data_IF_460249814073
#
_entry.id   IF_460249814073
#
_cell.length_a   1.000
_cell.length_b   1.000
_cell.length_c   1.000
_cell.angle_alpha   90.00
_cell.angle_beta   90.00
_cell.angle_gamma   90.00
#
_symmetry.space_group_name_H-M   'P 1'
#
loop_
_entity.id
_entity.type
_entity.pdbx_description
1 polymer ?
#
# COMPACT_ATOMS: atom_id res chain seq x y z
N UNK A 1 -32.49 63.78 24.52
CA UNK A 1 -32.12 62.88 23.50
C UNK A 1 -30.81 62.92 23.58
N UNK A 2 -30.76 62.01 25.09
CA UNK A 2 -28.82 61.82 25.51
C UNK A 2 -28.94 60.96 26.52
N UNK A 3 -30.16 60.06 26.75
CA UNK A 3 -29.78 58.75 27.70
C UNK A 3 -30.07 57.48 26.52
N UNK A 4 -29.99 57.38 25.29
CA UNK A 4 -30.53 56.15 24.73
C UNK A 4 -29.14 55.66 23.98
N UNK A 5 -27.64 56.61 23.81
CA UNK A 5 -26.78 56.46 23.47
C UNK A 5 -25.49 55.82 24.49
N UNK A 6 -25.72 55.71 25.71
CA UNK A 6 -25.11 55.11 26.52
C UNK A 6 -25.51 53.81 26.93
N UNK A 7 -26.37 53.36 26.79
CA UNK A 7 -26.90 51.34 26.82
C UNK A 7 -26.14 50.32 25.79
N UNK A 8 -26.19 51.01 24.34
CA UNK A 8 -25.62 50.70 23.66
C UNK A 8 -23.83 50.01 23.22
N UNK A 9 -23.15 51.20 23.55
CA UNK A 9 -22.20 51.16 24.32
C UNK A 9 -21.29 49.84 25.13
N UNK A 10 -22.42 49.55 25.95
CA UNK A 10 -22.32 48.80 26.95
C UNK A 10 -22.61 47.55 26.58
N UNK A 11 -23.81 47.02 25.58
CA UNK A 11 -23.46 45.43 25.01
C UNK A 11 -22.64 45.35 24.03
N UNK A 12 -22.04 46.43 23.59
CA UNK A 12 -20.89 45.90 22.54
C UNK A 12 -19.81 45.42 23.18
N UNK A 13 -19.66 45.75 24.31
CA UNK A 13 -17.79 45.98 24.78
C UNK A 13 -18.37 44.48 25.64
N UNK A 14 -19.49 44.20 26.07
CA UNK A 14 -19.82 42.55 26.72
C UNK A 14 -19.71 41.44 25.43
N UNK A 15 -19.85 41.96 24.11
CA UNK A 15 -19.99 40.94 23.19
C UNK A 15 -18.29 40.19 22.89
N UNK A 16 -17.43 41.18 23.03
CA UNK A 16 -16.35 40.85 22.39
C UNK A 16 -15.03 40.28 23.17
N UNK A 17 -15.96 39.69 24.32
CA UNK A 17 -14.86 39.13 25.06
C UNK A 17 -15.19 37.99 25.29
N UNK A 18 -16.00 36.67 24.90
CA UNK A 18 -16.63 35.61 24.61
C UNK A 18 -15.87 34.68 24.14
N UNK A 19 -15.10 34.87 23.01
CA UNK A 19 -14.63 34.05 22.06
C UNK A 19 -12.58 33.87 22.12
N UNK A 20 -12.62 33.10 22.89
CA UNK A 20 -10.89 32.97 22.54
C UNK A 20 -10.97 31.26 23.61
N UNK A 21 -11.71 30.67 24.17
CA UNK A 21 -11.51 29.77 25.07
C UNK A 21 -11.37 28.64 24.77
N UNK A 22 -12.05 28.21 23.54
CA UNK A 22 -11.72 26.99 22.20
C UNK A 22 -10.70 27.44 21.80
N UNK A 23 -10.37 28.13 20.96
CA UNK A 23 -8.61 27.91 20.58
C UNK A 23 -7.59 28.12 21.33
N UNK A 24 -7.30 27.97 22.80
CA UNK A 24 -6.76 28.22 23.13
C UNK A 24 -6.97 26.29 23.96
N UNK A 25 -8.11 25.76 24.18
CA UNK A 25 -8.13 24.60 24.16
C UNK A 25 -7.77 23.32 23.12
N UNK A 26 -7.51 24.22 22.11
CA UNK A 26 -6.98 23.13 20.60
C UNK A 26 -5.54 23.06 21.20
N UNK A 27 -5.01 24.19 21.31
CA UNK A 27 -3.87 24.79 21.32
C UNK A 27 -3.22 23.86 22.29
N UNK A 28 -3.02 23.55 23.93
CA UNK A 28 -2.95 23.04 24.89
C UNK A 28 -3.02 21.32 24.40
N UNK A 29 -3.98 20.88 23.73
CA UNK A 29 -3.79 19.58 23.43
C UNK A 29 -2.86 19.12 22.37
N UNK A 30 -2.99 19.94 21.25
CA UNK A 30 -1.63 20.19 19.96
C UNK A 30 -0.12 19.99 20.84
N UNK A 31 0.12 21.13 21.68
CA UNK A 31 1.17 20.97 22.27
C UNK A 31 1.71 19.79 23.75
N UNK A 32 0.44 19.09 24.01
CA UNK A 32 0.59 17.98 25.00
C UNK A 32 0.57 16.73 23.88
N UNK A 33 0.04 16.53 22.60
CA UNK A 33 0.41 15.19 21.62
C UNK A 33 1.67 15.63 21.62
N UNK A 34 2.45 17.06 20.64
CA UNK A 34 3.82 17.17 20.35
C UNK A 34 4.64 16.57 21.50
N UNK A 35 4.69 16.93 22.52
CA UNK A 35 5.28 16.49 23.68
C UNK A 35 4.86 14.95 23.78
N UNK A 36 4.06 14.33 23.73
CA UNK A 36 4.27 12.84 23.68
C UNK A 36 4.80 11.55 22.77
N UNK A 37 4.90 12.86 21.32
CA UNK A 37 5.59 12.53 20.22
C UNK A 37 7.04 12.75 20.01
N UNK A 38 7.51 13.67 20.73
CA UNK A 38 8.61 14.29 20.96
C UNK A 38 9.24 13.33 21.88
N UNK A 39 8.72 12.69 23.29
CA UNK A 39 9.21 11.55 24.23
C UNK A 39 9.04 10.21 23.40
N UNK A 40 8.17 9.89 23.11
CA UNK A 40 8.11 8.68 22.05
C UNK A 40 9.35 8.79 21.14
N UNK A 41 9.72 9.45 20.19
CA UNK A 41 10.84 9.89 19.38
C UNK A 41 12.13 9.51 19.98
N UNK A 42 12.03 10.52 21.26
CA UNK A 42 13.57 10.41 21.59
C UNK A 42 14.00 9.07 22.50
N UNK A 43 12.49 8.60 23.46
CA UNK A 43 12.72 7.12 23.39
C UNK A 43 12.88 5.77 22.68
N UNK A 44 12.73 5.96 21.50
CA UNK A 44 13.23 5.01 20.37
C UNK A 44 14.33 5.03 20.01
N UNK A 45 15.02 6.43 20.03
CA UNK A 45 16.54 6.66 20.02
C UNK A 45 16.82 6.54 18.62
N UNK A 46 17.81 7.41 18.26
CA UNK A 46 18.13 8.08 16.35
C UNK A 46 18.70 6.47 16.11
N UNK A 47 19.24 5.97 16.59
CA UNK A 47 20.01 4.81 15.58
C UNK A 47 19.12 3.97 15.43
N UNK A 48 17.80 3.64 16.22
CA UNK A 48 16.93 2.45 16.13
C UNK A 48 15.20 3.63 14.71
N UNK A 49 15.34 4.59 14.93
CA UNK A 49 14.56 5.64 14.18
C UNK A 49 15.21 5.61 12.85
N UNK A 50 16.56 5.75 12.78
CA UNK A 50 17.73 5.64 11.66
C UNK A 50 17.40 4.33 10.92
N UNK A 51 17.30 3.16 11.26
CA UNK A 51 16.72 1.67 10.87
C UNK A 51 15.48 1.07 10.61
N UNK A 52 14.53 2.39 10.93
CA UNK A 52 13.41 2.52 9.91
C UNK A 52 13.30 3.11 8.52
N UNK A 53 14.44 4.06 8.52
CA UNK A 53 14.46 4.61 7.29
C UNK A 53 15.77 4.45 6.60
N UNK A 54 16.30 3.71 7.36
CA UNK A 54 17.82 3.26 5.97
C UNK A 54 16.99 2.01 5.43
N UNK A 55 17.72 1.85 4.20
CA UNK A 55 16.80 1.12 3.12
C UNK A 55 18.79 0.35 4.05
N UNK A 56 18.21 -1.31 3.79
CA UNK A 56 19.44 -2.46 4.31
C UNK A 56 20.51 -2.71 3.07
N UNK A 57 21.88 -2.66 3.09
CA UNK A 57 22.48 -2.54 2.57
C UNK A 57 22.40 -2.95 1.10
N UNK A 58 22.41 -4.41 1.57
CA UNK A 58 22.21 -5.43 0.37
C UNK A 58 20.43 -4.69 -0.62
N UNK A 59 20.06 -3.70 -0.86
CA UNK A 59 18.85 -2.91 -1.17
C UNK A 59 19.64 -1.74 -2.08
N UNK A 60 20.67 -1.42 -1.26
CA UNK A 60 21.64 -0.64 -2.40
C UNK A 60 21.78 -0.70 -3.73
N UNK A 61 20.98 -0.03 -4.43
CA UNK A 61 21.53 -0.29 -6.12
C UNK A 61 20.43 -0.39 -6.85
N UNK A 62 20.38 -0.58 -8.36
CA UNK A 62 18.62 -0.50 -9.11
C UNK A 62 18.81 -2.46 -8.98
N UNK A 63 17.58 -2.79 -9.28
CA UNK A 63 16.96 -3.76 -9.24
C UNK A 63 17.44 -4.66 -10.65
N UNK A 64 17.69 -5.56 -10.49
CA UNK A 64 17.77 -6.42 -11.20
C UNK A 64 16.90 -7.65 -11.45
N UNK A 65 16.07 -8.02 -12.46
CA UNK A 65 15.23 -9.18 -12.19
C UNK A 65 15.43 -10.00 -12.61
N UNK A 66 16.83 -10.77 -12.01
CA UNK A 66 17.63 -11.80 -12.27
C UNK A 66 17.81 -12.77 -10.81
N UNK A 67 17.81 -13.93 -11.41
CA UNK A 67 17.68 -14.59 -9.87
C UNK A 67 18.56 -14.98 -9.23
N UNK A 68 20.01 -14.31 -9.72
CA UNK A 68 21.60 -14.11 -9.28
C UNK A 68 21.43 -13.31 -8.15
N UNK A 69 20.74 -12.26 -8.58
CA UNK A 69 20.55 -10.89 -8.03
C UNK A 69 19.43 -10.77 -6.78
N UNK A 70 18.48 -11.40 -7.05
CA UNK A 70 17.28 -11.53 -5.80
C UNK A 70 18.07 -12.53 -4.55
N UNK A 71 18.77 -13.89 -5.41
CA UNK A 71 19.30 -14.65 -4.02
C UNK A 71 20.71 -13.90 -3.37
N UNK A 72 21.17 -13.19 -3.92
CA UNK A 72 22.13 -12.49 -3.29
C UNK A 72 21.67 -11.42 -2.41
N UNK A 73 20.03 -11.13 -2.46
CA UNK A 73 19.35 -9.92 -1.21
C UNK A 73 19.52 -10.55 -0.06
N UNK A 74 19.46 -10.05 0.67
CA UNK A 74 19.39 -10.41 2.41
C UNK A 74 18.07 -11.33 2.47
N UNK A 75 17.66 -12.04 3.75
CA UNK A 75 16.10 -12.69 3.87
C UNK A 75 15.10 -11.79 4.65
N UNK A 76 14.22 -11.96 4.31
CA UNK A 76 13.21 -10.74 4.29
C UNK A 76 12.33 -11.06 5.14
N UNK A 77 11.63 -10.11 5.89
CA UNK A 77 10.71 -10.10 6.38
C UNK A 77 9.76 -8.99 6.55
N UNK A 78 8.87 -8.92 7.68
CA UNK A 78 8.08 -7.82 7.97
C UNK A 78 6.84 -7.92 9.02
N UNK A 79 6.14 -6.68 8.06
CA UNK A 79 4.41 -6.20 8.77
C UNK A 79 3.48 -7.20 8.50
N UNK A 80 2.46 -7.41 8.41
CA UNK A 80 1.50 -7.98 7.72
C UNK A 80 1.17 -7.74 6.48
N UNK A 81 1.31 -6.41 6.13
CA UNK A 81 1.16 -6.03 4.64
C UNK A 81 2.32 -7.23 3.80
N UNK A 82 3.62 -7.29 4.41
CA UNK A 82 4.79 -7.96 3.67
C UNK A 82 4.24 -9.53 3.54
N UNK A 83 3.61 -9.63 4.79
CA UNK A 83 2.93 -11.28 4.78
C UNK A 83 1.82 -11.49 4.00
N UNK A 84 1.29 -10.91 3.60
CA UNK A 84 -0.01 -10.90 2.97
C UNK A 84 0.74 -10.93 1.02
N UNK A 85 1.61 -9.88 1.15
CA UNK A 85 2.28 -9.73 -0.32
C UNK A 85 2.77 -11.24 -1.06
N UNK A 86 3.67 -11.71 0.04
CA UNK A 86 4.84 -12.79 0.23
C UNK A 86 3.79 -13.72 -0.15
N UNK A 87 2.62 -14.04 0.32
CA UNK A 87 1.70 -15.26 0.31
C UNK A 87 1.02 -15.01 -1.36
N UNK A 88 0.91 -14.08 -1.24
CA UNK A 88 -0.09 -13.85 -2.45
C UNK A 88 0.88 -13.82 -3.61
N UNK A 89 2.01 -13.87 -3.79
CA UNK A 89 3.24 -14.07 -4.52
C UNK A 89 3.34 -15.66 -4.92
N UNK A 90 3.43 -16.15 -3.06
CA UNK A 90 3.88 -17.68 -3.02
C UNK A 90 2.50 -18.00 -4.36
N UNK A 91 1.54 -18.20 -4.09
CA UNK A 91 0.80 -18.36 -4.64
C UNK A 91 0.36 -18.61 -6.26
N UNK A 92 0.51 -17.52 -6.58
CA UNK A 92 0.42 -16.82 -8.21
C UNK A 92 1.53 -16.89 -8.77
N UNK A 93 2.80 -16.45 -8.52
CA UNK A 93 4.01 -16.56 -9.53
C UNK A 93 5.12 -17.00 -8.84
N UNK A 94 5.07 -17.96 -7.77
CA UNK A 94 6.22 -18.57 -7.48
C UNK A 94 7.12 -19.16 -8.64
N UNK A 95 6.23 -19.59 -9.63
CA UNK A 95 6.93 -20.83 -11.03
C UNK A 95 7.34 -19.68 -12.04
N UNK A 96 7.12 -18.20 -11.75
CA UNK A 96 7.64 -17.25 -12.70
C UNK A 96 9.10 -16.63 -12.22
N UNK A 97 9.83 -16.31 -13.43
CA UNK A 97 10.61 -15.29 -13.33
C UNK A 97 10.80 -14.42 -12.70
N UNK A 98 11.63 -13.71 -11.94
CA UNK A 98 12.09 -12.82 -10.89
C UNK A 98 11.37 -11.85 -11.73
N UNK A 99 11.49 -11.04 -12.48
CA UNK A 99 10.53 -10.02 -13.60
C UNK A 99 9.31 -10.09 -13.59
N UNK A 100 8.37 -12.08 -13.34
CA UNK A 100 7.49 -12.05 -13.50
C UNK A 100 6.59 -12.02 -12.46
N UNK A 101 7.58 -12.05 -11.07
CA UNK A 101 6.72 -12.55 -10.12
C UNK A 101 7.05 -10.45 -9.50
N UNK A 102 7.87 -9.86 -9.83
CA UNK A 102 8.17 -8.20 -9.66
C UNK A 102 6.69 -7.85 -10.39
N UNK A 103 6.26 -7.89 -11.65
CA UNK A 103 5.29 -7.55 -11.96
C UNK A 103 3.96 -7.85 -11.72
N UNK A 104 3.66 -9.25 -11.24
CA UNK A 104 2.57 -9.27 -10.62
C UNK A 104 1.97 -8.90 -9.17
N UNK A 105 3.57 -8.60 -8.50
CA UNK A 105 3.32 -7.25 -7.05
C UNK A 105 3.00 -5.95 -7.65
N UNK A 106 3.92 -5.75 -8.49
CA UNK A 106 3.05 -4.53 -9.61
C UNK A 106 1.95 -4.13 -9.16
N UNK A 107 0.94 -5.08 -9.84
CA UNK A 107 -0.57 -4.95 -10.21
C UNK A 107 -1.00 -4.59 -8.74
N UNK A 108 -1.02 -5.44 -7.98
CA UNK A 108 -1.36 -5.66 -6.56
C UNK A 108 -1.42 -4.07 -5.93
N UNK A 109 0.34 -3.65 -6.20
CA UNK A 109 0.74 -2.26 -5.60
C UNK A 109 -0.23 -1.13 -6.28
N UNK A 110 -0.38 -1.73 -8.20
CA UNK A 110 -1.54 -0.89 -8.69
C UNK A 110 -2.92 -0.42 -8.07
N UNK A 111 -3.28 -1.55 -7.32
CA UNK A 111 -4.66 -1.19 -6.90
C UNK A 111 -4.68 -1.12 -5.83
N UNK A 112 -3.48 -0.67 -4.95
CA UNK A 112 -3.54 -0.52 -3.52
C UNK A 112 -3.63 1.01 -3.77
N UNK A 113 -3.18 1.30 -5.17
CA UNK A 113 -2.96 3.10 -4.31
C UNK A 113 -4.15 3.54 -5.64
N UNK A 114 -4.67 2.94 -6.39
CA UNK A 114 -6.48 3.19 -6.92
C UNK A 114 -7.37 3.22 -5.85
N UNK A 115 -8.04 4.25 -6.19
CA UNK A 115 -9.09 4.99 -5.20
C UNK A 115 -10.83 2.98 -5.32
N UNK A 116 -10.29 2.46 -6.43
CA UNK A 116 -11.24 1.86 -6.70
C UNK A 116 -11.02 0.52 -5.61
N UNK A 117 -9.81 0.57 -5.47
CA UNK A 117 -9.62 -0.94 -4.50
C UNK A 117 -8.97 -0.82 -3.09
N UNK A 118 -9.37 -1.57 -2.15
CA UNK A 118 -8.83 -1.38 -0.78
C UNK A 118 -7.17 -0.84 -0.68
N UNK A 119 -7.17 0.25 -0.07
CA UNK A 119 -5.99 0.80 0.00
C UNK A 119 -4.57 0.23 1.41
N UNK A 120 -4.74 -1.36 0.84
CA UNK A 120 -3.86 -1.94 1.47
C UNK A 120 -3.55 -3.32 0.80
N UNK A 121 -2.47 -3.45 1.01
CA UNK A 121 -1.87 -4.92 0.41
C UNK A 121 -3.26 -6.21 0.61
N UNK A 122 -3.08 -6.44 1.92
CA UNK A 122 -3.95 -7.10 2.71
C UNK A 122 -5.11 -6.97 2.53
N UNK A 123 -5.86 -5.95 1.86
CA UNK A 123 -6.91 -5.69 1.87
C UNK A 123 -7.59 -5.74 -0.03
N UNK A 124 -6.61 -5.82 -0.62
CA UNK A 124 -6.40 -6.24 -2.46
C UNK A 124 -6.57 -7.78 -2.05
N UNK A 125 -5.63 -8.12 -1.40
CA UNK A 125 -5.00 -9.49 -1.54
C UNK A 125 -6.78 -10.45 -0.92
N UNK A 126 -7.45 -10.13 -0.15
CA UNK A 126 -8.28 -10.87 0.14
C UNK A 126 -9.83 -10.25 0.28
N UNK A 127 -9.68 -9.14 -0.91
CA UNK A 127 -11.12 -8.93 -1.42
C UNK A 127 -12.03 -9.83 -1.95
N UNK A 128 -12.87 -9.97 -1.36
CA UNK A 128 -14.19 -11.10 -1.92
C UNK A 128 -13.77 -12.40 -0.72
N UNK A 129 -13.38 -12.23 -0.19
CA UNK A 129 -13.08 -13.39 0.61
C UNK A 129 -13.60 -13.84 1.16
N UNK A 130 -14.56 -15.40 1.67
CA UNK A 130 -15.99 -15.54 2.39
C UNK A 130 -17.30 -15.42 1.54
N UNK A 131 -16.87 -14.89 -0.04
CA UNK A 131 -17.94 -15.00 -0.91
C UNK A 131 -17.69 -15.92 -1.85
N UNK A 132 -19.04 -17.17 -2.23
CA UNK A 132 -18.25 -18.13 -2.51
C UNK A 132 -18.27 -17.42 -4.25
N UNK A 133 -16.85 -17.73 -5.07
CA UNK A 133 -16.62 -17.23 -6.45
C UNK A 133 -16.45 -15.99 -6.70
N UNK A 134 -15.86 -14.88 -5.56
CA UNK A 134 -15.86 -13.32 -5.66
C UNK A 134 -14.55 -13.03 -5.11
N UNK A 135 -13.73 -13.98 -4.64
CA UNK A 135 -12.37 -13.75 -4.36
C UNK A 135 -11.46 -13.44 -5.62
N UNK A 136 -10.66 -12.45 -4.96
CA UNK A 136 -9.66 -11.45 -5.97
C UNK A 136 -8.99 -12.40 -6.30
N UNK A 137 -8.41 -13.05 -5.41
CA UNK A 137 -7.40 -14.24 -5.57
C UNK A 137 -7.70 -15.46 -5.02
N UNK A 138 -7.65 -16.91 -6.33
CA UNK A 138 -8.39 -17.97 -5.72
C UNK A 138 -8.52 -18.73 -4.64
N UNK A 139 -7.09 -18.53 -4.56
CA UNK A 139 -6.46 -19.27 -3.42
C UNK A 139 -6.98 -18.88 -1.75
N UNK A 140 -7.13 -17.62 -1.83
CA UNK A 140 -8.14 -17.32 -0.57
C UNK A 140 -9.21 -17.59 -0.27
N UNK A 141 -9.90 -18.53 -1.24
CA UNK A 141 -10.90 -19.04 -1.30
C UNK A 141 -11.71 -20.46 -1.75
N UNK A 142 -10.51 -21.20 -2.14
CA UNK A 142 -10.12 -22.64 -2.62
C UNK A 142 -11.46 -23.64 -1.78
N UNK A 143 -11.00 -23.28 -0.46
CA UNK A 143 -11.63 -24.30 0.53
C UNK A 143 -9.98 -25.26 0.83
N UNK A 144 -9.12 -24.78 0.59
CA UNK A 144 -7.87 -25.62 0.60
C UNK A 144 -7.31 -24.47 2.33
N UNK A 145 -6.37 -24.91 2.37
CA UNK A 145 -5.58 -24.53 3.76
C UNK A 145 -4.21 -23.84 2.75
N UNK A 146 -4.12 -22.24 3.59
CA UNK A 146 -2.98 -22.19 2.90
C UNK A 146 -1.98 -22.69 3.01
N UNK A 147 -0.91 -23.67 2.86
CA UNK A 147 0.66 -23.90 3.04
C UNK A 147 2.14 -23.54 2.22
N UNK A 148 2.82 -23.04 3.05
CA UNK A 148 3.97 -23.06 2.29
C UNK A 148 4.39 -24.52 1.94
N UNK A 149 4.61 -24.81 1.09
CA UNK A 149 4.97 -26.61 1.17
C UNK A 149 6.70 -25.89 0.67
N UNK A 150 7.14 -24.85 -0.37
CA UNK A 150 8.50 -24.45 -0.68
C UNK A 150 8.87 -23.41 -0.05
N UNK A 151 9.31 -23.43 0.86
CA UNK A 151 10.47 -22.85 2.08
C UNK A 151 11.33 -21.30 1.09
N UNK A 152 12.15 -22.24 0.27
CA UNK A 152 12.92 -21.68 -0.69
C UNK A 152 12.07 -20.50 -1.68
N UNK A 153 11.41 -20.96 -2.08
CA UNK A 153 10.07 -20.16 -3.12
C UNK A 153 9.51 -18.99 -2.18
N UNK A 154 9.14 -19.51 -1.10
CA UNK A 154 8.47 -18.57 -0.23
C UNK A 154 9.67 -17.16 0.20
N UNK A 155 10.66 -17.84 0.65
CA UNK A 155 12.27 -16.68 0.76
C UNK A 155 12.61 -15.88 -0.28
N UNK A 156 12.07 -16.29 -1.85
CA UNK A 156 12.68 -15.38 -3.03
C UNK A 156 11.45 -14.25 -3.01
N UNK A 157 10.02 -15.00 -3.37
CA UNK A 157 8.58 -13.86 -2.90
C UNK A 157 8.82 -13.25 -2.17
N UNK A 158 9.02 -13.73 -0.57
CA UNK A 158 9.62 -12.64 0.49
C UNK A 158 10.32 -11.24 0.04
N UNK A 159 11.62 -11.89 -0.16
CA UNK A 159 12.48 -10.49 -0.61
C UNK A 159 11.38 -9.72 -1.58
N UNK A 160 11.06 -10.02 -3.14
CA UNK A 160 10.40 -9.34 -4.24
C UNK A 160 9.01 -8.97 -3.20
N UNK A 161 8.37 -9.05 -2.16
CA UNK A 161 7.33 -8.49 -1.59
C UNK A 161 7.77 -7.30 -0.60
N UNK A 162 9.04 -7.11 -0.32
CA UNK A 162 9.97 -6.56 0.59
C UNK A 162 10.35 -4.93 -0.32
N UNK A 163 10.67 -5.52 -1.67
CA UNK A 163 11.34 -4.38 -2.33
C UNK A 163 10.33 -3.59 -3.05
N UNK A 164 9.25 -4.68 -3.63
CA UNK A 164 8.11 -3.27 -4.12
C UNK A 164 7.29 -2.74 -2.83
N UNK A 165 7.34 -2.91 -1.67
CA UNK A 165 6.60 -2.55 -0.37
C UNK A 165 8.11 -1.07 -0.55
N UNK A 166 9.01 -1.20 -0.58
CA UNK A 166 9.88 -0.62 0.02
C UNK A 166 9.75 0.54 -1.16
N UNK A 167 9.22 0.24 -2.15
CA UNK A 167 9.09 1.43 -3.36
C UNK A 167 10.35 1.75 -4.92
N UNK A 168 11.19 0.60 -4.15
CA UNK A 168 12.47 0.77 -4.95
C UNK A 168 12.35 0.19 -6.20
N UNK A 169 11.27 -0.12 -6.89
CA UNK A 169 11.04 -1.38 -7.86
C UNK A 169 10.45 -0.23 -8.96
N UNK A 170 11.44 -0.12 -10.13
CA UNK A 170 10.79 0.37 -11.38
C UNK A 170 9.37 0.34 -11.79
N UNK A 171 8.89 0.85 -12.51
CA UNK A 171 7.46 0.46 -13.25
C UNK A 171 7.96 -0.98 -14.25
N UNK A 172 7.08 -1.82 -14.45
CA UNK A 172 7.40 -2.48 -15.28
C UNK A 172 5.74 -2.67 -15.67
N UNK A 173 4.58 -2.75 -15.71
CA UNK A 173 3.14 -3.18 -16.56
C UNK A 173 2.57 -1.84 -16.51
N UNK A 174 3.23 -0.32 -16.83
CA UNK A 174 2.61 0.57 -16.99
C UNK A 174 1.06 0.96 -16.42
N UNK A 175 1.21 0.50 -15.01
CA UNK A 175 0.14 0.96 -14.19
C UNK A 175 -1.38 -0.38 -14.38
N UNK A 176 -0.97 -1.22 -14.83
CA UNK A 176 -1.58 -2.30 -14.74
C UNK A 176 -2.11 -2.91 -13.69
N UNK A 177 -3.37 -3.02 -13.39
CA UNK A 177 -4.62 -3.19 -12.49
C UNK A 177 -4.83 -5.11 -12.45
N UNK A 178 -5.02 -5.27 -13.94
CA UNK A 178 -5.31 -6.78 -14.38
C UNK A 178 -4.29 -7.28 -14.78
N UNK A 179 -4.38 -8.78 -14.74
CA UNK A 179 -3.29 -9.72 -15.15
C UNK A 179 -4.26 -11.23 -15.45
N UNK A 180 -4.13 -11.90 -16.84
CA UNK A 180 -4.09 -13.41 -16.65
C UNK A 180 -2.82 -13.93 -17.42
N UNK A 181 -2.81 -15.02 -17.53
CA UNK A 181 -1.94 -16.10 -18.27
C UNK A 181 -1.89 -16.29 -19.67
N UNK A 182 -1.29 -16.51 -20.74
CA UNK A 182 -1.32 -16.90 -21.75
C UNK A 182 -2.73 -17.92 -22.34
N UNK A 183 -2.30 -18.76 -21.01
CA UNK A 183 -3.65 -19.88 -21.53
C UNK A 183 -5.26 -19.50 -21.09
N UNK A 184 -5.28 -18.76 -20.83
CA UNK A 184 -6.80 -18.57 -20.50
C UNK A 184 -7.09 -17.22 -21.68
N UNK A 185 -8.45 -16.66 -22.06
CA UNK A 185 -8.61 -15.39 -22.47
C UNK A 185 -10.01 -15.08 -22.14
N UNK A 186 -9.79 -13.88 -20.73
CA UNK A 186 -10.97 -13.51 -20.16
C UNK A 186 -11.83 -12.78 -21.11
N UNK A 187 -13.28 -12.34 -20.70
CA UNK A 187 -13.70 -10.91 -22.00
C UNK A 187 -13.27 -10.18 -21.60
N UNK A 188 -13.06 -9.71 -20.52
CA UNK A 188 -12.09 -8.02 -20.18
C UNK A 188 -11.11 -7.96 -20.94
N UNK A 189 -10.25 -9.17 -21.44
CA UNK A 189 -8.83 -8.44 -21.56
C UNK A 189 -9.64 -8.13 -23.34
N UNK A 190 -10.52 -7.99 -23.99
CA UNK A 190 -10.72 -7.72 -24.93
C UNK A 190 -10.76 -6.35 -24.94
N UNK A 191 -11.18 -5.70 -23.79
CA UNK A 191 -11.75 -4.24 -23.58
C UNK A 191 -10.68 -3.31 -22.80
N UNK A 192 -9.80 -4.32 -22.25
CA UNK A 192 -8.89 -3.32 -21.20
C UNK A 192 -7.62 -3.30 -22.11
N UNK A 193 -7.00 -1.96 -21.85
CA UNK A 193 -5.43 -1.69 -22.44
C UNK A 193 -4.72 -2.91 -22.36
N UNK A 194 -3.92 -3.69 -23.23
CA UNK A 194 -3.09 -4.57 -22.70
C UNK A 194 -1.55 -3.57 -22.86
N UNK A 195 -0.86 -3.64 -22.17
CA UNK A 195 0.49 -2.80 -21.87
C UNK A 195 1.52 -3.06 -21.54
N UNK A 196 1.76 -4.61 -20.94
CA UNK A 196 2.70 -5.37 -21.27
C UNK A 196 2.70 -7.22 -21.24
N UNK A 197 3.71 -7.70 -21.65
CA UNK A 197 3.55 -9.61 -21.86
C UNK A 197 5.25 -9.33 -20.88
N UNK A 198 4.84 -10.15 -19.81
CA UNK A 198 6.47 -10.57 -19.22
C UNK A 198 6.14 -11.98 -18.45
N UNK A 199 6.72 -13.41 -18.55
CA UNK A 199 6.79 -14.17 -18.93
C UNK A 199 5.33 -14.40 -19.36
N UNK A 200 4.33 -15.58 -19.07
CA UNK A 200 3.11 -16.18 -19.45
C UNK A 200 2.47 -15.26 -19.22
N UNK A 201 2.30 -14.30 -18.57
CA UNK A 201 1.57 -13.41 -18.30
C UNK A 201 1.09 -11.98 -19.33
N UNK A 202 0.25 -12.07 -19.21
CA UNK A 202 -0.09 -10.51 -20.13
C UNK A 202 -1.15 -9.97 -18.80
N UNK A 203 -0.65 -8.36 -19.04
CA UNK A 203 -0.87 -7.42 -18.20
C UNK A 203 -1.60 -6.49 -18.87
N UNK A 204 -2.49 -5.82 -18.05
CA UNK A 204 -3.53 -5.34 -18.60
C UNK A 204 -4.38 -3.87 -17.64
N UNK A 205 -4.10 -2.34 -18.24
CA UNK A 205 -4.77 -1.21 -17.31
C UNK A 205 -6.26 -1.38 -17.60
N UNK A 206 -7.55 -1.10 -17.01
CA UNK A 206 -8.35 -0.62 -17.04
C UNK A 206 -8.43 0.72 -17.24
N UNK A 207 -9.19 0.73 -18.87
CA UNK A 207 -9.71 1.95 -18.73
C UNK A 207 -10.96 2.86 -18.11
N UNK A 208 -10.95 3.19 -17.01
CA UNK A 208 -11.43 4.02 -16.29
C UNK A 208 -11.83 5.30 -17.25
N UNK A 209 -13.25 5.45 -17.99
CA UNK A 209 -14.33 6.75 -17.97
C UNK A 209 -14.15 7.39 -16.84
N UNK A 210 -13.56 8.12 -16.63
CA UNK A 210 -13.81 9.71 -15.81
C UNK A 210 -15.02 9.88 -16.01
N UNK A 211 -16.24 9.95 -15.54
CA UNK A 211 -17.61 10.48 -15.37
C UNK A 211 -17.48 12.16 -15.73
N UNK A 212 -17.08 12.38 -16.90
CA UNK A 212 -17.61 13.62 -17.39
C UNK A 212 -18.30 14.56 -16.95
N UNK A 213 -18.51 15.33 -16.04
CA UNK A 213 -19.11 16.14 -15.77
C UNK A 213 -20.08 17.25 -16.72
#
# INVERSE_FOLDING_TARGET
MRLLVSTFCAVFVALLIMVPLAAHANSAKAQELARVEARGLKATGAKRLKSFVSVPEGQKGAVKFSKSWIDAQPRADGSSEWRCLAEALYFEARGETVKGQFAVAEVIKNRVKSERFPGSFCGVINQGTGKKYQCQFTYTCDGHKEVIAEPAAFTQVGKVARYMIDGQVPPLTDGATHYHTTAVKPRWSKVYANTARIGVHLFYRHTWRSASN
#
